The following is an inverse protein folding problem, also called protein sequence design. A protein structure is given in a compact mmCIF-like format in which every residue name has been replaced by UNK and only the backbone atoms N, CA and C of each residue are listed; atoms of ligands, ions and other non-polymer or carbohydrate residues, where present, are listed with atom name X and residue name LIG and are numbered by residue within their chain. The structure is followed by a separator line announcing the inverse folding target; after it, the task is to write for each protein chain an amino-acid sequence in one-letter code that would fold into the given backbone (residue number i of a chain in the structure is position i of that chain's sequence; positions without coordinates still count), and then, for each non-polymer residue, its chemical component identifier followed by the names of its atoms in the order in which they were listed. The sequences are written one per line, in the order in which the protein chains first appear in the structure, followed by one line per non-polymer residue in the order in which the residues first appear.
data_IF_123706922363
#
_entry.id   IF_123706922363
#
_cell.length_a   1.000
_cell.length_b   1.000
_cell.length_c   1.000
_cell.angle_alpha   90.00
_cell.angle_beta   90.00
_cell.angle_gamma   90.00
#
_symmetry.space_group_name_H-M   'P 1'
#
loop_
_entity.id
_entity.type
_entity.pdbx_description
1 polymer ?
#
# COMPACT_ATOMS: atom_id res chain seq x y z
N UNK A 1 -1.68 26.95 2.55
CA UNK A 1 -1.58 27.36 1.35
C UNK A 1 -0.29 26.08 0.85
N UNK A 2 -0.29 25.28 0.04
CA UNK A 2 0.65 24.00 -0.10
C UNK A 2 1.05 24.16 -1.57
N UNK A 3 2.82 24.23 -1.74
CA UNK A 3 2.69 24.49 -3.14
C UNK A 3 3.71 23.48 -3.48
N UNK A 4 3.19 22.26 -4.39
CA UNK A 4 4.00 21.69 -5.35
C UNK A 4 4.51 22.10 -6.57
N UNK A 5 6.28 22.25 -6.22
CA UNK A 5 7.04 22.93 -7.03
C UNK A 5 7.73 21.22 -7.98
N UNK A 6 6.93 20.93 -8.84
CA UNK A 6 7.42 19.55 -9.34
C UNK A 6 9.48 19.90 -9.79
N UNK A 7 10.00 19.57 -9.58
CA UNK A 7 11.24 19.23 -10.32
C UNK A 7 11.61 17.97 -9.92
N UNK A 8 11.56 16.98 -10.79
CA UNK A 8 12.48 15.66 -10.25
C UNK A 8 14.08 16.49 -9.98
N UNK A 9 14.41 15.64 -9.29
CA UNK A 9 15.71 15.83 -8.41
C UNK A 9 16.27 16.25 -7.06
N UNK A 10 15.07 15.71 -6.10
CA UNK A 10 16.21 16.00 -5.17
C UNK A 10 15.91 14.98 -3.67
N UNK A 11 16.46 13.87 -3.72
CA UNK A 11 16.67 13.37 -2.71
C UNK A 11 16.66 13.66 -0.97
N UNK A 12 15.55 14.42 -0.30
CA UNK A 12 15.41 15.34 0.78
C UNK A 12 14.73 15.06 1.64
N UNK A 13 14.98 14.34 2.85
CA UNK A 13 14.28 13.98 3.63
C UNK A 13 12.85 14.96 4.06
N UNK A 14 11.66 14.60 3.50
CA UNK A 14 10.15 15.47 3.49
C UNK A 14 9.99 15.15 5.47
N UNK A 15 10.52 15.92 5.55
CA UNK A 15 10.35 16.59 7.21
C UNK A 15 9.28 17.04 7.76
N UNK A 16 8.40 16.79 8.95
CA UNK A 16 7.46 17.70 8.75
C UNK A 16 7.59 18.59 9.97
N UNK A 17 6.53 19.44 9.76
CA UNK A 17 6.90 21.07 11.11
C UNK A 17 7.69 20.80 12.43
N UNK A 18 7.61 19.20 12.75
CA UNK A 18 8.41 18.64 14.03
C UNK A 18 9.28 17.84 14.08
N UNK A 19 10.26 18.68 12.49
CA UNK A 19 11.68 17.40 12.28
C UNK A 19 11.64 16.36 12.02
N UNK A 20 10.38 15.63 11.75
CA UNK A 20 10.52 14.13 11.86
C UNK A 20 10.53 13.99 10.43
N UNK A 21 10.96 13.13 9.79
CA UNK A 21 11.69 12.51 8.47
C UNK A 21 9.55 11.77 8.58
N UNK A 22 9.04 12.28 7.68
CA UNK A 22 7.61 11.63 7.21
C UNK A 22 8.02 10.61 6.38
N UNK A 23 7.98 9.70 6.39
CA UNK A 23 7.78 8.48 5.12
C UNK A 23 7.18 9.33 3.87
N UNK A 24 7.45 9.26 3.13
CA UNK A 24 6.78 9.85 1.79
C UNK A 24 5.37 9.50 2.08
N UNK A 25 3.99 9.91 1.85
CA UNK A 25 2.83 9.04 1.47
C UNK A 25 3.30 7.92 0.42
N UNK A 26 3.71 8.18 -0.72
CA UNK A 26 4.33 7.63 -0.96
C UNK A 26 5.17 5.70 -1.30
N UNK A 27 5.87 6.04 0.04
CA UNK A 27 6.57 5.27 0.51
C UNK A 27 5.83 3.82 1.73
N UNK A 28 5.21 5.02 2.47
CA UNK A 28 4.04 4.34 3.43
C UNK A 28 3.31 3.59 2.55
N UNK A 29 2.31 3.50 1.46
CA UNK A 29 1.17 3.45 0.45
C UNK A 29 2.45 1.93 -0.07
N UNK A 30 3.31 1.93 -0.86
CA UNK A 30 4.46 0.67 -1.23
C UNK A 30 4.30 -0.45 -0.05
N UNK A 31 4.98 0.28 1.09
CA UNK A 31 4.81 -0.72 1.64
C UNK A 31 4.12 -1.67 2.45
N UNK A 32 2.68 -0.64 2.69
CA UNK A 32 0.98 -1.33 3.17
C UNK A 32 1.08 -1.93 1.98
N UNK A 33 1.32 -1.70 0.82
CA UNK A 33 0.85 -2.42 -0.19
C UNK A 33 1.10 -3.46 -0.91
N UNK A 34 2.46 -3.37 -0.28
CA UNK A 34 3.76 -4.77 -0.36
C UNK A 34 3.05 -5.90 0.76
N UNK A 35 2.83 -5.72 1.98
CA UNK A 35 2.40 -6.34 2.95
C UNK A 35 1.50 -6.95 2.75
N UNK A 36 0.17 -6.13 2.55
CA UNK A 36 -1.56 -6.51 2.99
C UNK A 36 -2.18 -6.29 1.48
N UNK A 37 -1.56 -6.14 -0.26
CA UNK A 37 -1.61 -5.70 -1.38
C UNK A 37 -2.20 -7.53 -1.82
N UNK A 38 -1.74 -8.44 -1.08
CA UNK A 38 -2.88 -9.73 -1.25
C UNK A 38 -4.31 -9.57 -0.87
N UNK A 39 -4.83 -9.54 0.31
CA UNK A 39 -5.97 -9.04 0.88
C UNK A 39 -6.66 -8.10 0.93
N UNK A 40 -6.20 -6.93 0.65
CA UNK A 40 -6.60 -5.59 0.77
C UNK A 40 -6.03 -4.65 -0.46
N UNK A 41 -6.77 -3.91 -0.89
CA UNK A 41 -6.47 -2.35 -1.26
C UNK A 41 -5.92 -1.74 -0.82
N UNK A 42 -5.05 -1.10 -0.48
CA UNK A 42 -4.75 0.40 0.67
C UNK A 42 -4.35 1.58 -0.79
N UNK A 43 -5.41 2.54 0.08
CA UNK A 43 -5.43 3.77 -0.69
C UNK A 43 -4.84 4.85 0.46
N UNK A 44 -4.31 5.91 0.19
CA UNK A 44 -4.28 7.39 1.02
C UNK A 44 -5.40 8.63 -0.17
N UNK A 45 -5.67 9.00 1.01
CA UNK A 45 -7.03 10.10 0.31
C UNK A 45 -6.54 11.73 0.38
N UNK A 46 -4.98 11.76 0.88
CA UNK A 46 -4.13 12.84 1.04
C UNK A 46 -4.91 13.37 2.45
N UNK A 47 -5.17 12.40 3.21
CA UNK A 47 -5.48 13.16 4.66
C UNK A 47 -5.50 11.50 4.99
N UNK A 48 -6.61 10.10 5.20
CA UNK A 48 -6.71 9.21 5.43
C UNK A 48 -5.96 8.35 5.13
N UNK A 49 -6.00 7.33 5.63
CA UNK A 49 -5.47 5.83 5.46
C UNK A 49 -6.55 5.10 4.80
N UNK A 50 -6.57 3.99 4.06
CA UNK A 50 -7.88 3.71 3.83
C UNK A 50 -7.24 2.22 2.98
N UNK A 51 -7.95 0.94 4.01
CA UNK A 51 -7.68 -0.26 3.26
C UNK A 51 -9.03 -0.97 3.11
N UNK A 52 -9.70 -1.70 1.97
CA UNK A 52 -10.63 -2.26 1.78
C UNK A 52 -10.32 -3.72 1.80
N UNK A 53 -10.75 -4.88 1.97
CA UNK A 53 -10.36 -6.18 1.79
C UNK A 53 -11.37 -6.25 0.67
N UNK A 54 -10.62 -7.17 -0.09
CA UNK A 54 -11.04 -7.62 -1.49
C UNK A 54 -12.22 -8.81 -1.77
N UNK A 55 -12.16 -9.74 -0.34
CA UNK A 55 -13.53 -10.29 -0.02
C UNK A 55 -14.48 -9.80 0.12
N UNK A 56 -15.66 -9.63 -0.59
CA UNK A 56 -16.81 -8.52 0.04
C UNK A 56 -17.59 -9.41 1.07
N UNK A 57 -17.50 -10.58 1.30
CA UNK A 57 -17.99 -11.17 2.65
C UNK A 57 -18.09 -11.10 3.67
N UNK A 58 -16.10 -10.69 3.94
CA UNK A 58 -15.55 -10.20 5.04
C UNK A 58 -16.57 -9.49 5.70
N UNK A 59 -15.92 -9.67 7.45
CA UNK A 59 -16.97 -8.45 8.42
C UNK A 59 -16.71 -7.23 8.47
N UNK A 60 -15.04 -7.66 8.49
CA UNK A 60 -14.30 -6.45 8.47
C UNK A 60 -13.70 -5.46 7.44
N UNK A 61 -14.38 -4.82 6.52
CA UNK A 61 -14.37 -4.53 5.07
C UNK A 61 -13.39 -3.67 4.53
N UNK A 62 -13.52 -2.29 5.58
CA UNK A 62 -12.93 -1.19 5.27
C UNK A 62 -12.29 -0.94 6.48
N UNK A 63 -11.29 -0.62 6.69
CA UNK A 63 -10.56 -0.02 7.47
C UNK A 63 -9.97 1.47 6.97
N UNK A 64 -10.28 2.32 7.95
CA UNK A 64 -10.09 3.89 7.84
C UNK A 64 -9.22 4.78 9.21
N UNK A 65 -7.87 5.00 8.62
CA UNK A 65 -7.30 5.63 9.82
C UNK A 65 -6.38 6.78 9.63
N UNK A 66 -5.83 7.56 10.48
CA UNK A 66 -5.51 9.14 9.68
C UNK A 66 -3.62 8.51 9.80
N UNK A 67 -3.28 7.51 10.24
CA UNK A 67 -2.00 7.24 9.86
C UNK A 67 -2.04 5.63 9.68
N UNK A 68 -0.43 5.49 8.84
CA UNK A 68 -0.25 4.16 8.49
C UNK A 68 -0.34 3.22 9.18
N UNK A 69 0.54 3.60 10.21
CA UNK A 69 0.62 2.41 11.57
C UNK A 69 -0.49 2.40 12.25
N UNK A 70 -1.37 3.38 12.65
CA UNK A 70 -2.92 3.06 12.80
C UNK A 70 -3.57 1.81 11.95
N UNK A 71 -3.42 2.00 10.89
CA UNK A 71 -4.31 1.10 9.97
C UNK A 71 -3.97 -0.40 9.82
N UNK A 72 -2.31 -0.18 10.04
CA UNK A 72 -1.51 -1.48 9.94
C UNK A 72 -1.90 -2.07 11.37
N UNK A 73 -1.92 -1.42 12.94
CA UNK A 73 -2.65 -2.29 13.87
C UNK A 73 -4.43 -2.55 13.71
N UNK A 74 -4.86 -1.44 12.86
CA UNK A 74 -6.12 -2.39 13.11
C UNK A 74 -6.26 -3.52 12.02
N UNK A 75 -5.70 -3.43 11.17
CA UNK A 75 -5.44 -4.98 9.98
C UNK A 75 -5.38 -6.24 10.76
N UNK A 76 -4.40 -5.76 11.41
CA UNK A 76 -3.77 -7.04 12.49
C UNK A 76 -4.52 -7.40 13.21
N UNK A 77 -5.61 -6.40 14.18
CA UNK A 77 -6.38 -6.58 15.36
C UNK A 77 -7.88 -7.57 14.61
N UNK A 78 -8.02 -6.85 13.23
CA UNK A 78 -9.22 -7.70 12.57
C UNK A 78 -8.77 -8.96 11.78
N UNK A 79 -7.87 -8.87 11.09
CA UNK A 79 -6.96 -9.86 9.74
C UNK A 79 -5.90 -11.30 10.27
N UNK A 80 -5.40 -10.47 11.50
CA UNK A 80 -4.42 -11.23 12.00
C UNK A 80 -2.65 -11.07 11.60
N UNK A 81 -1.14 -11.62 11.09
CA UNK A 81 -0.18 -11.04 10.16
C UNK A 81 -1.02 -11.14 9.13
N UNK A 82 0.14 -9.93 8.91
CA UNK A 82 0.05 -9.61 6.80
C UNK A 82 -0.02 -10.93 6.35
N UNK A 83 -0.37 -11.02 5.26
CA UNK A 83 -0.16 -12.27 4.08
C UNK A 83 0.97 -12.29 3.74
N UNK A 84 1.98 -11.36 3.90
CA UNK A 84 3.29 -11.03 2.91
C UNK A 84 3.42 -11.00 1.69
N UNK A 85 4.63 -10.54 1.16
CA UNK A 85 4.30 -9.71 -0.40
C UNK A 85 3.50 -10.06 -0.97
N UNK A 86 2.88 -8.88 -1.60
CA UNK A 86 1.97 -9.60 -3.07
C UNK A 86 2.99 -10.14 -3.96
N UNK A 87 2.52 -11.33 -4.94
CA UNK A 87 3.88 -12.03 -5.58
C UNK A 87 3.89 -10.63 -7.20
N UNK A 88 5.01 -10.32 -7.29
CA UNK A 88 5.77 -9.13 -7.92
C UNK A 88 5.17 -9.97 -9.62
N UNK A 89 4.44 -9.26 -10.30
CA UNK A 89 3.80 -9.54 -11.14
C UNK A 89 5.16 -9.45 -12.27
N UNK A 90 6.18 -10.35 -12.32
CA UNK A 90 7.16 -10.28 -13.07
C UNK A 90 6.97 -9.48 -14.56
N UNK A 91 6.94 -8.29 -14.71
CA UNK A 91 6.78 -7.54 -16.00
C UNK A 91 7.55 -8.50 -16.98
N UNK A 92 6.96 -9.65 -17.72
CA UNK A 92 7.87 -10.77 -18.45
C UNK A 92 7.38 -11.75 -18.52
N UNK A 93 6.39 -12.37 -17.81
CA UNK A 93 5.99 -13.73 -17.46
C UNK A 93 5.01 -13.83 -18.90
N UNK A 94 5.53 -13.78 -20.25
CA UNK A 94 4.65 -14.26 -21.49
C UNK A 94 4.16 -15.75 -21.04
N UNK A 95 2.76 -16.19 -21.55
CA UNK A 95 2.32 -17.15 -21.04
C UNK A 95 3.04 -18.12 -21.98
N UNK A 96 3.63 -18.96 -22.16
CA UNK A 96 4.61 -19.99 -22.82
C UNK A 96 3.18 -20.74 -23.84
N UNK A 97 2.18 -20.47 -24.63
CA UNK A 97 1.81 -21.10 -25.29
C UNK A 97 2.44 -22.01 -26.57
N UNK A 98 1.77 -23.26 -26.49
CA UNK A 98 2.15 -24.62 -27.45
C UNK A 98 3.15 -25.25 -26.50
N UNK A 99 2.87 -26.52 -27.09
CA UNK A 99 2.06 -27.50 -28.00
C UNK A 99 1.64 -28.70 -27.49
N UNK A 100 0.27 -29.48 -27.57
CA UNK A 100 -0.44 -30.07 -28.74
C UNK A 100 0.98 -30.40 -29.11
N UNK A 101 0.78 -32.14 -28.96
CA UNK A 101 1.51 -33.46 -29.62
C UNK A 101 0.75 -33.67 -30.36
N UNK A 102 1.63 -34.11 -31.29
CA UNK A 102 1.37 -35.30 -32.28
C UNK A 102 1.03 -36.39 -31.97
#
# INVERSE_FOLDING_TARGET
HWYCIGRADHPGPHTDDHGRARHLPSEALQELAHRWGRTHRVAYTGRLWVAVHRDPHTHWRTEIEPTPELLEVRLREHHGPPPGPAPELEPGAVPRQRGATP
#
